data_IF_276499494404
#
_entry.id   IF_276499494404
#
_cell.length_a   1.000
_cell.length_b   1.000
_cell.length_c   1.000
_cell.angle_alpha   90.00
_cell.angle_beta   90.00
_cell.angle_gamma   90.00
#
_symmetry.space_group_name_H-M   'P 1'
#
loop_
_entity.id
_entity.type
_entity.pdbx_description
1 polymer ?
#
# COMPACT_ATOMS: atom_id res chain seq x y z
N UNK A 1 31.79 52.79 -3.79
CA UNK A 1 31.49 51.15 -3.61
C UNK A 1 29.72 51.29 -4.34
N UNK A 2 29.83 50.33 -5.06
CA UNK A 2 27.88 50.93 -5.28
C UNK A 2 27.08 49.75 -3.86
N UNK A 3 26.04 50.15 -3.52
CA UNK A 3 25.00 49.60 -2.80
C UNK A 3 25.26 47.80 -2.44
N UNK A 4 25.12 47.55 -4.39
CA UNK A 4 25.26 46.17 -4.59
C UNK A 4 26.56 45.77 -3.96
N UNK A 5 27.35 45.87 -4.47
CA UNK A 5 28.89 45.60 -3.87
C UNK A 5 28.97 45.71 -2.56
N UNK A 6 28.09 46.78 -1.41
CA UNK A 6 28.68 46.68 0.03
C UNK A 6 27.77 45.50 0.40
N UNK A 7 26.69 45.41 0.01
CA UNK A 7 25.71 43.85 0.62
C UNK A 7 26.55 42.65 -0.01
N UNK A 8 27.06 42.36 -1.07
CA UNK A 8 27.86 41.18 -1.48
C UNK A 8 29.31 40.99 -0.27
N UNK A 9 29.95 41.78 -0.01
CA UNK A 9 30.67 42.00 0.98
C UNK A 9 30.17 42.23 2.08
N UNK A 10 29.48 42.30 2.94
CA UNK A 10 28.68 42.25 3.91
C UNK A 10 28.56 40.81 4.30
N UNK A 11 27.39 39.93 3.22
CA UNK A 11 27.29 38.91 3.60
C UNK A 11 28.60 37.60 3.25
N UNK A 12 29.58 38.47 2.38
CA UNK A 12 30.79 37.44 2.35
C UNK A 12 31.30 37.26 3.84
N UNK A 13 31.43 38.84 4.53
CA UNK A 13 32.41 38.54 5.83
C UNK A 13 31.89 38.23 7.00
N UNK A 14 30.08 38.01 6.86
CA UNK A 14 29.30 37.42 8.10
C UNK A 14 29.02 36.32 7.38
N UNK A 15 29.49 35.37 6.32
CA UNK A 15 29.61 34.10 6.52
C UNK A 15 31.18 33.85 6.88
N UNK A 16 31.71 34.27 6.86
CA UNK A 16 33.33 33.83 7.67
C UNK A 16 34.06 33.20 6.76
N UNK A 17 33.73 32.61 5.63
CA UNK A 17 34.47 31.35 5.13
C UNK A 17 33.60 30.15 5.25
N UNK A 18 32.05 30.58 5.84
CA UNK A 18 31.35 28.98 5.69
C UNK A 18 30.55 29.33 4.70
N UNK A 19 30.05 27.99 3.82
CA UNK A 19 29.31 28.25 2.81
C UNK A 19 27.94 28.03 3.39
N UNK A 20 27.56 28.49 4.51
CA UNK A 20 25.84 28.27 4.90
C UNK A 20 25.85 30.07 5.43
N UNK A 21 24.65 30.60 5.40
CA UNK A 21 24.70 31.81 6.31
C UNK A 21 22.93 31.85 5.94
N UNK A 22 22.12 31.72 7.23
CA UNK A 22 20.48 32.32 7.76
C UNK A 22 20.23 34.30 7.41
N UNK A 23 19.38 34.49 7.02
CA UNK A 23 19.09 35.83 7.85
C UNK A 23 18.93 36.16 9.05
N UNK A 24 18.87 35.20 9.93
CA UNK A 24 18.67 35.48 11.50
C UNK A 24 20.09 35.77 12.05
N UNK A 25 21.33 35.00 11.26
CA UNK A 25 22.49 34.69 11.95
C UNK A 25 23.13 36.00 11.14
N UNK A 26 22.55 36.25 9.97
CA UNK A 26 22.97 37.83 9.25
C UNK A 26 22.87 39.24 10.22
N UNK A 27 21.21 38.61 10.96
CA UNK A 27 20.66 39.90 10.95
C UNK A 27 21.40 40.17 12.61
N UNK A 28 22.00 39.06 13.51
CA UNK A 28 23.02 38.98 14.68
C UNK A 28 24.18 39.90 14.49
N UNK A 29 24.64 38.65 13.28
CA UNK A 29 25.88 40.14 12.60
C UNK A 29 26.13 41.10 12.50
N UNK A 30 24.94 41.86 12.16
CA UNK A 30 24.90 43.36 11.44
C UNK A 30 24.50 44.10 12.77
N UNK A 31 23.71 43.49 13.75
CA UNK A 31 23.61 44.64 14.66
C UNK A 31 25.14 44.91 15.39
N UNK A 32 26.31 44.46 15.27
CA UNK A 32 27.65 44.87 15.86
C UNK A 32 28.10 45.68 14.64
N UNK A 33 28.05 45.62 13.56
CA UNK A 33 28.34 46.36 12.05
C UNK A 33 27.57 47.73 11.50
N UNK A 34 28.45 48.32 10.41
CA UNK A 34 27.38 49.33 9.55
C UNK A 34 26.95 48.93 8.45
N UNK A 35 26.93 47.39 8.24
CA UNK A 35 26.49 47.34 7.14
C UNK A 35 25.25 46.95 6.76
N UNK A 36 24.82 46.48 5.50
CA UNK A 36 23.15 46.78 5.04
C UNK A 36 22.72 45.80 6.32
N UNK A 37 21.57 46.13 6.40
CA UNK A 37 20.33 45.40 6.80
C UNK A 37 19.87 44.12 5.93
N UNK A 38 18.83 43.12 6.80
CA UNK A 38 17.91 42.21 5.96
C UNK A 38 17.36 42.52 5.37
N UNK A 39 16.58 43.71 5.22
CA UNK A 39 15.79 44.36 4.33
C UNK A 39 16.11 45.05 3.32
N UNK A 40 17.01 45.82 3.77
CA UNK A 40 18.07 46.37 2.64
C UNK A 40 18.50 45.58 1.37
N UNK A 41 18.80 44.22 2.02
CA UNK A 41 19.58 43.35 1.36
C UNK A 41 18.39 43.14 0.40
N UNK A 42 17.50 42.67 1.57
CA UNK A 42 16.08 42.07 0.78
C UNK A 42 15.45 42.98 -0.74
N UNK A 43 15.88 44.05 -0.27
CA UNK A 43 15.09 45.09 -1.19
C UNK A 43 16.23 45.76 -3.02
N UNK A 44 17.48 44.87 -2.00
CA UNK A 44 18.52 45.17 -3.50
C UNK A 44 18.30 43.87 -4.43
N UNK A 45 18.39 42.79 -3.89
CA UNK A 45 18.59 41.08 -4.20
C UNK A 45 16.83 40.56 -4.96
N UNK A 46 16.12 40.97 -3.57
CA UNK A 46 14.49 40.69 -4.36
C UNK A 46 14.36 39.01 -3.11
N UNK A 47 15.33 38.51 -2.72
CA UNK A 47 15.37 37.27 -1.99
C UNK A 47 16.89 37.30 -1.20
N UNK A 48 16.46 36.54 -0.04
CA UNK A 48 17.63 35.85 0.50
C UNK A 48 18.64 34.78 0.06
N UNK A 49 18.65 34.43 -1.07
CA UNK A 49 18.87 33.66 -1.50
C UNK A 49 19.51 34.00 -3.02
N UNK A 50 18.73 34.84 -3.45
CA UNK A 50 19.53 35.63 -4.47
C UNK A 50 21.26 36.11 -4.44
N UNK A 51 20.76 36.39 -2.81
CA UNK A 51 21.80 37.69 -2.04
C UNK A 51 23.03 36.73 -2.05
N UNK A 52 22.51 35.48 -1.06
CA UNK A 52 23.73 34.54 -1.16
C UNK A 52 24.47 33.64 -2.22
N UNK A 53 23.72 33.63 -3.20
CA UNK A 53 24.32 33.24 -4.75
C UNK A 53 25.09 34.35 -5.46
N UNK A 54 24.57 35.33 -5.49
CA UNK A 54 25.77 36.49 -5.96
C UNK A 54 26.87 36.78 -4.91
N UNK A 55 26.79 36.13 -3.89
CA UNK A 55 27.74 36.38 -2.67
C UNK A 55 28.81 35.50 -3.31
N UNK A 56 28.41 34.10 -3.40
CA UNK A 56 29.11 33.12 -3.77
C UNK A 56 29.19 32.06 -2.61
N UNK A 57 27.90 32.03 -1.94
CA UNK A 57 27.53 31.30 -0.39
C UNK A 57 26.05 30.51 -0.54
N UNK A 58 26.76 29.05 -0.31
CA UNK A 58 25.46 28.75 -0.20
C UNK A 58 26.34 27.56 -1.49
N UNK A 59 24.89 26.51 -1.52
CA UNK A 59 25.67 25.08 -2.51
C UNK A 59 24.82 25.57 -3.64
N UNK A 60 25.38 26.00 -4.93
CA UNK A 60 24.61 25.94 -6.33
C UNK A 60 23.79 24.83 -6.50
N UNK A 61 22.34 25.36 -6.17
CA UNK A 61 21.18 24.24 -6.06
C UNK A 61 22.18 23.38 -8.02
N UNK A 62 22.25 22.16 -7.67
CA UNK A 62 22.26 21.09 -8.83
C UNK A 62 20.90 21.11 -9.20
N UNK A 63 20.34 21.78 -10.29
CA UNK A 63 19.16 21.30 -11.17
C UNK A 63 19.23 19.68 -11.45
N UNK A 64 18.21 19.19 -10.48
CA UNK A 64 18.14 17.51 -11.30
C UNK A 64 17.27 17.32 -12.39
N UNK A 65 17.97 17.18 -12.96
CA UNK A 65 16.79 16.73 -14.40
C UNK A 65 16.29 15.74 -13.45
N UNK A 66 14.67 15.23 -14.70
CA UNK A 66 13.80 13.29 -14.40
C UNK A 66 15.07 12.60 -14.52
N UNK A 67 15.69 12.66 -15.33
CA UNK A 67 17.16 11.19 -15.74
C UNK A 67 17.77 11.02 -14.38
N UNK A 68 18.47 12.34 -13.91
CA UNK A 68 19.52 12.03 -12.28
C UNK A 68 18.46 11.44 -11.12
N UNK A 69 17.21 12.16 -11.42
CA UNK A 69 16.01 11.55 -10.18
C UNK A 69 15.84 9.94 -10.34
N UNK A 70 15.75 9.49 -11.42
CA UNK A 70 15.80 8.19 -11.87
C UNK A 70 16.61 7.25 -11.78
N UNK A 71 17.90 7.50 -12.09
CA UNK A 71 19.39 7.12 -11.58
C UNK A 71 19.53 7.09 -9.91
N UNK A 72 19.01 8.03 -9.50
CA UNK A 72 19.18 8.09 -8.04
C UNK A 72 18.40 7.41 -7.30
N UNK A 73 16.94 7.07 -7.78
CA UNK A 73 15.98 6.14 -7.47
C UNK A 73 16.67 4.57 -7.30
N UNK A 74 17.05 4.23 -8.34
CA UNK A 74 17.30 3.14 -8.88
C UNK A 74 18.47 2.49 -7.77
N UNK A 75 20.01 3.48 -7.93
CA UNK A 75 20.93 3.11 -6.94
C UNK A 75 20.33 3.34 -5.54
N UNK A 76 19.62 4.07 -4.78
CA UNK A 76 18.98 3.95 -3.85
C UNK A 76 18.05 2.38 -3.50
N UNK A 77 17.76 2.03 -4.53
CA UNK A 77 16.87 0.55 -4.36
C UNK A 77 17.57 -0.49 -4.12
N UNK A 78 19.09 -0.12 -4.78
CA UNK A 78 19.86 -1.32 -4.57
C UNK A 78 20.43 -1.70 -3.29
N UNK A 79 21.05 -0.31 -2.21
CA UNK A 79 21.17 -0.41 -1.16
C UNK A 79 20.71 -0.41 -0.17
N UNK A 80 19.40 -0.11 -0.26
CA UNK A 80 18.18 0.00 0.95
C UNK A 80 17.37 -1.12 0.83
N UNK A 81 17.41 -1.47 2.05
CA UNK A 81 16.20 -2.20 2.52
C UNK A 81 15.96 -2.27 3.91
N UNK A 82 14.28 -1.55 3.96
CA UNK A 82 13.57 -1.79 3.03
C UNK A 82 13.83 -0.23 2.50
N UNK A 83 13.53 -0.50 1.08
CA UNK A 83 13.38 0.86 0.25
C UNK A 83 11.76 1.83 0.41
N UNK A 84 12.29 2.83 1.23
CA UNK A 84 10.64 3.79 1.66
C UNK A 84 11.33 5.28 1.73
N UNK A 85 10.44 5.86 1.16
CA UNK A 85 10.71 7.31 1.41
C UNK A 85 11.57 8.35 2.91
N UNK A 86 11.21 7.56 3.88
CA UNK A 86 11.97 7.96 4.93
C UNK A 86 13.77 7.27 4.92
N UNK A 87 13.93 6.10 4.60
CA UNK A 87 15.04 5.27 4.51
C UNK A 87 16.20 6.16 3.05
N UNK A 88 15.15 6.31 1.94
CA UNK A 88 16.27 7.32 0.70
C UNK A 88 16.26 8.87 1.35
N UNK A 89 15.45 9.06 2.48
CA UNK A 89 15.80 10.77 2.68
C UNK A 89 17.19 10.83 3.38
N UNK A 90 17.22 9.96 4.19
CA UNK A 90 18.98 9.58 4.91
C UNK A 90 19.94 8.90 4.05
N UNK A 91 19.37 8.09 3.21
CA UNK A 91 20.25 7.91 2.18
C UNK A 91 20.75 9.22 0.96
N UNK A 92 20.30 10.11 0.88
CA UNK A 92 20.02 11.03 0.00
C UNK A 92 20.97 12.41 0.47
N UNK A 93 20.59 12.77 2.37
CA UNK A 93 21.40 13.10 2.48
C UNK A 93 23.19 12.79 2.68
N UNK A 94 23.84 11.77 2.71
CA UNK A 94 25.17 11.16 2.67
C UNK A 94 25.53 11.07 0.89
N UNK A 95 24.59 11.09 0.20
CA UNK A 95 24.85 10.96 -1.44
C UNK A 95 25.02 12.23 -2.26
N UNK A 96 24.49 13.28 -1.59
CA UNK A 96 24.26 14.61 -2.28
C UNK A 96 23.32 14.25 -3.53
N UNK A 97 22.33 13.18 -3.27
CA UNK A 97 21.02 13.58 -4.04
C UNK A 97 19.81 13.84 -3.91
N UNK A 98 18.92 13.79 -5.19
CA UNK A 98 18.05 14.56 -5.06
C UNK A 98 17.04 13.94 -3.77
N UNK A 99 16.35 15.88 -3.48
CA UNK A 99 16.11 15.65 -1.84
C UNK A 99 14.15 15.06 -2.61
N UNK A 100 13.29 14.77 -1.07
CA UNK A 100 12.07 14.26 -1.74
C UNK A 100 11.19 15.60 -2.40
N UNK A 101 11.85 16.40 -2.18
CA UNK A 101 10.86 17.94 -2.42
C UNK A 101 11.45 18.13 -4.11
N UNK A 102 12.57 17.76 -4.47
CA UNK A 102 12.93 17.79 -5.90
C UNK A 102 12.36 16.61 -6.75
N UNK A 103 12.17 15.66 -6.23
CA UNK A 103 11.47 14.39 -6.53
C UNK A 103 10.18 14.79 -6.77
N UNK A 104 9.43 15.45 -5.60
CA UNK A 104 8.04 15.96 -5.79
C UNK A 104 7.59 17.07 -6.69
N UNK A 105 8.35 17.83 -6.90
CA UNK A 105 8.75 18.78 -7.82
C UNK A 105 8.82 18.54 -9.32
N UNK A 106 9.60 17.62 -9.77
CA UNK A 106 9.95 17.05 -10.87
C UNK A 106 8.57 16.03 -11.37
N UNK A 107 7.99 15.18 -10.03
CA UNK A 107 7.40 14.09 -10.70
C UNK A 107 5.77 13.98 -10.06
N UNK A 108 5.24 15.20 -9.77
CA UNK A 108 4.42 15.48 -8.27
C UNK A 108 4.62 14.74 -6.99
N UNK A 109 4.89 13.37 -7.33
CA UNK A 109 4.46 12.68 -6.23
C UNK A 109 6.23 11.14 -6.14
N UNK A 110 6.44 11.11 -4.76
CA UNK A 110 7.18 9.65 -4.90
C UNK A 110 6.87 8.69 -5.79
N UNK A 111 5.54 8.04 -5.79
CA UNK A 111 4.54 7.75 -6.03
C UNK A 111 4.97 6.96 -7.58
N UNK A 112 4.61 8.60 -8.26
CA UNK A 112 5.05 8.35 -9.68
C UNK A 112 6.35 8.50 -10.29
N UNK A 113 7.53 9.03 -9.53
CA UNK A 113 8.33 8.72 -9.81
C UNK A 113 9.20 7.26 -9.72
N UNK A 114 8.88 6.67 -8.56
CA UNK A 114 8.37 4.98 -8.69
C UNK A 114 8.61 4.37 -9.40
N UNK A 115 7.40 4.95 -10.28
CA UNK A 115 6.28 4.50 -11.61
C UNK A 115 7.66 4.48 -12.60
N UNK A 116 7.71 5.81 -12.84
CA UNK A 116 8.89 6.06 -14.11
C UNK A 116 10.22 5.41 -14.03
N UNK A 117 10.63 5.46 -12.46
CA UNK A 117 11.77 4.48 -12.24
C UNK A 117 11.70 3.18 -12.30
N UNK A 118 10.46 2.51 -13.09
CA UNK A 118 10.46 1.10 -12.93
C UNK A 118 10.09 0.36 -12.16
N UNK A 119 10.21 0.88 -10.40
CA UNK A 119 10.69 0.37 -9.34
C UNK A 119 9.41 -0.62 -8.56
N UNK A 120 8.37 0.46 -8.88
CA UNK A 120 6.70 0.11 -8.74
C UNK A 120 6.33 -1.06 -8.32
N UNK A 121 6.90 -1.00 -10.55
CA UNK A 121 6.14 -2.23 -11.53
C UNK A 121 6.61 -3.67 -11.13
N UNK A 122 7.84 -3.09 -10.43
CA UNK A 122 8.64 -4.73 -10.11
C UNK A 122 8.45 -5.05 -8.34
N UNK A 123 8.00 -4.06 -8.09
CA UNK A 123 7.09 -4.09 -6.33
C UNK A 123 5.85 -5.10 -6.72
N UNK A 124 5.12 -4.27 -7.88
CA UNK A 124 3.97 -5.21 -7.80
C UNK A 124 3.81 -6.30 -8.19
N UNK A 125 5.13 -7.23 -9.44
CA UNK A 125 5.47 -8.27 -10.29
C UNK A 125 6.09 -8.84 -8.70
N UNK A 126 6.85 -8.73 -8.22
CA UNK A 126 7.09 -9.31 -7.00
C UNK A 126 6.16 -9.52 -5.37
N UNK A 127 4.92 -8.55 -5.50
CA UNK A 127 4.39 -9.05 -4.48
C UNK A 127 3.17 -10.06 -5.01
N UNK A 128 3.25 -10.08 -6.31
CA UNK A 128 2.13 -11.22 -7.40
C UNK A 128 2.75 -12.47 -7.12
N UNK A 129 4.09 -12.57 -7.49
CA UNK A 129 5.23 -13.46 -7.61
C UNK A 129 4.68 -14.59 -6.10
N UNK A 130 4.67 -13.34 -5.06
CA UNK A 130 4.28 -14.07 -3.54
C UNK A 130 3.50 -14.65 -2.89
N UNK A 131 2.12 -13.73 -3.69
CA UNK A 131 0.65 -13.74 -3.59
C UNK A 131 0.37 -15.88 -4.47
N UNK A 132 1.10 -15.77 -5.45
CA UNK A 132 1.03 -17.21 -6.19
C UNK A 132 1.81 -18.02 -5.53
N UNK A 133 2.97 -17.72 -5.31
CA UNK A 133 3.56 -18.89 -4.62
C UNK A 133 3.27 -19.81 -3.21
N UNK A 134 2.58 -18.75 -2.64
CA UNK A 134 1.86 -18.91 -1.15
C UNK A 134 0.55 -19.78 -1.63
N UNK A 135 -0.10 -19.68 -2.42
CA UNK A 135 -1.18 -19.88 -2.64
C UNK A 135 -1.23 -21.73 -3.01
N UNK A 136 -0.14 -22.00 -3.76
CA UNK A 136 0.27 -22.82 -4.64
C UNK A 136 1.03 -24.08 -3.39
N UNK A 137 2.02 -23.41 -2.64
CA UNK A 137 2.35 -24.38 -1.56
C UNK A 137 1.48 -24.25 -0.89
N UNK A 138 0.66 -23.55 -0.15
CA UNK A 138 -0.67 -23.98 0.36
C UNK A 138 -1.62 -25.02 -0.21
N UNK A 139 -1.85 -24.85 -1.08
CA UNK A 139 -2.46 -26.00 -1.78
C UNK A 139 -1.71 -27.43 -1.82
N UNK A 140 -0.72 -27.52 -1.65
CA UNK A 140 0.11 -28.72 -1.72
C UNK A 140 0.30 -29.06 -0.25
N UNK A 141 0.20 -28.06 0.73
CA UNK A 141 0.51 -28.48 2.17
C UNK A 141 -0.68 -29.28 2.69
N UNK A 142 -1.79 -27.76 2.50
CA UNK A 142 -3.17 -28.34 3.30
C UNK A 142 -4.40 -29.19 2.41
N UNK A 143 -5.13 -30.20 2.96
CA UNK A 143 -5.75 -31.15 2.89
C UNK A 143 -7.16 -30.51 1.97
N UNK A 144 -7.56 -28.83 2.59
CA UNK A 144 -8.35 -28.20 2.07
C UNK A 144 -7.88 -26.85 2.06
N UNK A 145 -7.91 -26.39 1.05
CA UNK A 145 -7.30 -24.91 1.43
C UNK A 145 -8.52 -23.94 1.34
N UNK A 146 -9.01 -23.18 2.55
CA UNK A 146 -10.08 -22.17 2.56
C UNK A 146 -9.35 -21.16 3.16
N UNK A 147 -9.93 -20.07 3.44
CA UNK A 147 -9.24 -18.36 4.02
C UNK A 147 -8.59 -18.97 5.58
N UNK A 148 -9.20 -19.57 6.07
CA UNK A 148 -8.87 -20.17 7.27
C UNK A 148 -8.23 -21.07 7.40
N UNK A 149 -7.89 -22.14 6.78
CA UNK A 149 -6.95 -22.69 6.52
C UNK A 149 -5.54 -22.36 5.78
N UNK A 150 -5.56 -21.40 5.22
CA UNK A 150 -4.84 -20.39 4.89
C UNK A 150 -3.80 -19.79 5.90
N UNK A 151 -5.18 -18.59 6.14
CA UNK A 151 -4.56 -18.16 7.59
C UNK A 151 -3.77 -18.57 8.61
N UNK A 152 -4.29 -19.76 8.96
CA UNK A 152 -3.26 -20.72 10.26
C UNK A 152 -2.25 -20.87 9.79
N UNK A 153 -1.91 -21.58 8.30
CA UNK A 153 -0.93 -21.98 7.46
C UNK A 153 0.29 -20.87 7.59
N UNK A 154 -0.33 -20.00 7.20
CA UNK A 154 0.38 -18.53 6.73
C UNK A 154 0.99 -17.87 8.02
N UNK A 155 0.06 -17.96 8.85
CA UNK A 155 0.84 -17.62 10.24
C UNK A 155 2.68 -17.53 10.50
N UNK A 156 3.34 -16.59 10.78
CA UNK A 156 4.81 -16.67 11.07
C UNK A 156 5.48 -16.85 9.72
N UNK A 157 4.72 -17.21 8.85
CA UNK A 157 5.79 -17.72 7.46
C UNK A 157 5.90 -16.81 6.64
N UNK A 158 5.89 -15.20 7.02
CA UNK A 158 5.96 -13.96 6.06
C UNK A 158 5.26 -13.83 5.35
N UNK A 159 3.92 -15.24 4.84
CA UNK A 159 3.50 -15.01 3.44
C UNK A 159 2.12 -14.01 3.40
N UNK A 160 1.69 -13.60 1.93
CA UNK A 160 0.35 -12.63 2.10
C UNK A 160 -0.55 -13.03 3.19
N UNK A 161 -1.00 -12.00 3.58
CA UNK A 161 -2.51 -11.98 4.39
C UNK A 161 -3.63 -12.64 3.24
N UNK A 162 -4.98 -13.39 3.82
CA UNK A 162 -6.27 -13.21 2.92
C UNK A 162 -6.80 -11.93 2.55
N UNK A 163 -6.17 -10.75 3.51
CA UNK A 163 -6.96 -9.47 2.86
C UNK A 163 -6.09 -8.78 2.09
N UNK A 164 -5.06 -9.07 1.85
CA UNK A 164 -3.95 -9.00 0.94
C UNK A 164 -4.18 -9.62 -0.62
N UNK A 165 -4.45 -10.80 -0.18
CA UNK A 165 -4.63 -11.70 -1.55
C UNK A 165 -5.92 -10.80 -2.04
N UNK A 166 -7.11 -10.90 -0.90
CA UNK A 166 -8.23 -10.55 -2.07
C UNK A 166 -8.39 -8.89 -2.28
N UNK A 167 -7.54 -8.11 -1.89
CA UNK A 167 -7.39 -6.71 -2.19
C UNK A 167 -6.80 -6.23 -3.56
N UNK A 168 -5.86 -7.67 -3.87
CA UNK A 168 -5.25 -7.44 -5.11
C UNK A 168 -6.12 -8.17 -6.33
N UNK A 169 -6.83 -9.48 -6.14
CA UNK A 169 -7.90 -10.26 -6.90
C UNK A 169 -8.96 -9.86 -6.48
N UNK A 170 -9.90 -9.03 -5.98
CA UNK A 170 -10.86 -8.97 -5.32
C UNK A 170 -11.40 -9.27 -4.48
N UNK A 171 -11.21 -10.37 -4.62
CA UNK A 171 -11.95 -11.11 -3.40
C UNK A 171 -10.78 -12.71 -3.05
N UNK A 172 -10.59 -13.43 -2.10
CA UNK A 172 -10.23 -15.03 -1.91
C UNK A 172 -10.48 -15.83 -3.49
N UNK A 173 -11.92 -15.69 -2.83
CA UNK A 173 -11.91 -17.37 -4.18
C UNK A 173 -11.80 -16.51 -6.00
N UNK A 174 -11.90 -15.12 -5.89
CA UNK A 174 -11.59 -14.98 -7.26
C UNK A 174 -9.82 -14.83 -7.83
N UNK A 175 -9.49 -14.89 -6.35
CA UNK A 175 -8.04 -15.30 -6.53
C UNK A 175 -7.18 -16.92 -6.63
N UNK A 176 -8.06 -17.58 -6.22
CA UNK A 176 -8.14 -18.93 -6.30
C UNK A 176 -8.70 -19.68 -8.09
N UNK A 177 -9.35 -19.02 -8.43
CA UNK A 177 -10.45 -19.33 -9.67
C UNK A 177 -9.22 -18.44 -10.80
N UNK A 178 -8.40 -17.52 -11.18
CA UNK A 178 -7.06 -16.74 -11.53
C UNK A 178 -6.13 -17.93 -11.67
N UNK A 179 -5.96 -18.35 -10.82
CA UNK A 179 -4.87 -19.57 -10.28
C UNK A 179 -4.80 -20.67 -10.68
N UNK A 180 -6.24 -21.06 -10.83
CA UNK A 180 -6.68 -22.48 -11.58
C UNK A 180 -6.82 -23.34 -9.85
N UNK A 181 -6.63 -22.88 -8.76
CA UNK A 181 -7.04 -23.36 -7.56
C UNK A 181 -8.39 -23.55 -7.63
N UNK A 182 -8.95 -25.02 -7.35
CA UNK A 182 -9.99 -25.71 -7.36
C UNK A 182 -10.19 -25.32 -5.63
N UNK A 183 -11.48 -24.72 -5.64
CA UNK A 183 -12.19 -24.65 -4.26
C UNK A 183 -12.90 -25.28 -4.00
N UNK A 184 -12.62 -26.17 -2.54
CA UNK A 184 -13.00 -27.27 -1.97
C UNK A 184 -14.94 -26.15 -1.85
N UNK A 185 -15.77 -26.38 -2.62
CA UNK A 185 -17.23 -26.11 -2.43
C UNK A 185 -17.50 -27.20 -1.81
N UNK A 186 -18.38 -27.72 -0.71
CA UNK A 186 -18.88 -28.53 -0.53
C UNK A 186 -20.20 -28.46 -1.28
N UNK A 187 -20.32 -29.45 -2.15
CA UNK A 187 -21.60 -29.35 -3.37
C UNK A 187 -22.49 -29.94 -2.54
N UNK A 188 -23.47 -29.40 -1.95
CA UNK A 188 -24.63 -29.95 -1.24
C UNK A 188 -25.14 -31.05 -2.45
N UNK A 189 -25.16 -32.03 -2.38
CA UNK A 189 -25.98 -33.32 -3.17
C UNK A 189 -27.63 -32.81 -2.85
N UNK A 190 -29.14 -33.50 -3.96
CA UNK A 190 -29.95 -33.32 -3.72
C UNK A 190 -30.61 -34.05 -2.48
N UNK A 191 -29.71 -35.22 -2.87
CA UNK A 191 -29.78 -36.09 -1.18
C UNK A 191 -29.44 -35.88 -0.16
N UNK A 192 -28.25 -35.29 0.28
CA UNK A 192 -28.07 -34.52 1.55
C UNK A 192 -28.86 -33.80 2.27
N UNK A 193 -29.19 -33.12 0.89
CA UNK A 193 -30.47 -31.95 1.58
C UNK A 193 -31.88 -32.31 1.77
N UNK A 194 -32.04 -33.07 1.33
CA UNK A 194 -33.22 -33.81 1.64
C UNK A 194 -33.29 -34.69 3.17
N UNK A 195 -32.02 -35.46 3.15
CA UNK A 195 -32.30 -36.18 4.10
C UNK A 195 -31.94 -34.85 5.80
N UNK A 196 -30.91 -33.91 5.49
CA UNK A 196 -31.30 -33.19 6.40
C UNK A 196 -32.44 -31.72 6.65
N UNK A 197 -33.23 -31.82 5.64
CA UNK A 197 -34.58 -31.07 5.38
C UNK A 197 -35.37 -32.28 6.25
N UNK A 198 -35.61 -33.87 6.21
CA UNK A 198 -36.11 -34.84 6.80
C UNK A 198 -36.07 -34.86 8.61
N UNK A 199 -34.71 -34.91 8.83
CA UNK A 199 -34.11 -34.73 9.91
C UNK A 199 -34.55 -33.38 10.75
N UNK A 200 -34.74 -32.10 10.42
CA UNK A 200 -35.36 -31.08 10.24
C UNK A 200 -36.91 -31.16 10.67
N UNK A 201 -37.40 -31.83 9.97
CA UNK A 201 -38.76 -32.16 10.08
C UNK A 201 -39.29 -33.17 11.00
N UNK A 202 -38.75 -33.85 11.51
CA UNK A 202 -38.85 -34.84 12.55
C UNK A 202 -38.19 -34.36 14.28
N UNK A 203 -37.81 -33.53 13.86
CA UNK A 203 -37.71 -32.34 15.55
C UNK A 203 -38.48 -31.29 15.98
N UNK A 204 -39.30 -31.06 14.92
CA UNK A 204 -40.78 -30.21 15.22
C UNK A 204 -41.94 -30.40 14.40
N UNK A 205 -42.98 -30.50 14.87
CA UNK A 205 -44.23 -30.61 13.85
C UNK A 205 -43.95 -29.27 12.75
N UNK A 206 -43.99 -29.17 11.79
CA UNK A 206 -44.30 -28.44 10.61
C UNK A 206 -42.29 -27.90 10.05
N UNK A 207 -41.74 -28.27 8.81
CA UNK A 207 -41.07 -27.93 8.55
C UNK A 207 -41.26 -26.42 7.76
N UNK A 208 -40.73 -25.67 8.38
CA UNK A 208 -41.29 -23.74 7.93
C UNK A 208 -39.76 -22.83 7.74
N UNK A 209 -39.55 -22.16 7.19
CA UNK A 209 -38.09 -21.68 6.89
C UNK A 209 -37.49 -21.12 8.66
N UNK A 210 -38.48 -20.48 9.23
CA UNK A 210 -37.85 -20.16 10.69
C UNK A 210 -37.50 -21.31 11.76
N UNK A 211 -38.17 -22.46 11.52
CA UNK A 211 -37.95 -23.72 12.29
C UNK A 211 -36.56 -24.18 11.66
N UNK A 212 -36.59 -23.88 10.10
CA UNK A 212 -35.15 -24.50 9.38
C UNK A 212 -34.25 -23.76 10.17
N UNK A 213 -33.73 -22.41 9.86
CA UNK A 213 -32.94 -21.29 10.19
C UNK A 213 -32.71 -21.49 11.48
N UNK A 214 -33.57 -22.09 12.70
CA UNK A 214 -33.30 -22.14 14.07
C UNK A 214 -32.66 -23.80 14.11
N UNK A 215 -32.98 -24.63 13.50
CA UNK A 215 -32.52 -26.21 13.45
C UNK A 215 -30.67 -25.99 12.80
N UNK A 216 -30.70 -25.10 12.10
CA UNK A 216 -29.17 -24.75 11.39
C UNK A 216 -28.39 -24.45 12.27
N UNK A 217 -28.63 -23.41 13.06
CA UNK A 217 -28.06 -22.67 14.15
C UNK A 217 -26.88 -24.05 14.55
N UNK A 218 -25.88 -23.26 14.85
CA UNK A 218 -24.46 -24.20 14.82
C UNK A 218 -24.02 -25.41 14.53
N UNK A 219 -25.28 -26.59 13.71
CA UNK A 219 -25.07 -27.08 12.49
C UNK A 219 -24.18 -27.38 11.17
N UNK A 220 -23.72 -28.07 10.75
CA UNK A 220 -23.39 -28.40 9.36
C UNK A 220 -24.01 -28.49 8.34
N UNK A 221 -25.03 -27.08 7.68
CA UNK A 221 -26.39 -27.39 7.48
C UNK A 221 -26.62 -27.00 6.11
N UNK A 222 -26.86 -27.09 4.72
CA UNK A 222 -27.41 -25.88 3.61
C UNK A 222 -27.53 -24.91 3.65
N UNK A 223 -27.57 -23.99 3.33
CA UNK A 223 -28.41 -22.20 3.76
C UNK A 223 -29.31 -22.49 2.77
N UNK A 224 -30.46 -21.36 3.16
CA UNK A 224 -31.93 -21.54 2.64
C UNK A 224 -31.33 -21.08 0.98
N UNK A 225 -30.56 -20.55 0.32
CA UNK A 225 -30.01 -19.94 -0.36
C UNK A 225 -29.97 -21.91 -1.72
N UNK A 226 -29.08 -22.01 -0.53
CA UNK A 226 -28.38 -23.69 -1.85
C UNK A 226 -29.63 -24.29 -1.71
N UNK A 227 -30.99 -24.42 -0.71
CA UNK A 227 -31.57 -25.07 -0.98
C UNK A 227 -32.58 -25.10 -1.88
N UNK A 228 -32.87 -23.76 -2.26
CA UNK A 228 -34.01 -22.98 -3.26
C UNK A 228 -32.54 -22.94 -4.91
N UNK A 229 -31.76 -22.77 -4.58
CA UNK A 229 -30.67 -23.13 -6.04
C UNK A 229 -31.15 -24.38 -6.21
N UNK A 230 -31.18 -26.03 -5.67
CA UNK A 230 -31.53 -27.03 -6.11
C UNK A 230 -32.31 -27.45 -6.40
N UNK A 231 -33.63 -26.85 -5.28
CA UNK A 231 -35.04 -27.47 -5.56
C UNK A 231 -35.94 -26.50 -6.33
N UNK A 232 -35.52 -25.09 -7.41
CA UNK A 232 -35.98 -24.01 -7.26
C UNK A 232 -37.10 -23.40 -6.36
N UNK A 233 -37.21 -23.89 -5.38
CA UNK A 233 -38.11 -23.00 -4.19
C UNK A 233 -37.68 -23.83 -3.22
N UNK A 234 -38.13 -23.31 -2.31
CA UNK A 234 -38.34 -23.96 -0.21
C UNK A 234 -39.40 -24.83 -0.88
N UNK A 235 -40.82 -23.93 -1.34
CA UNK A 235 -41.63 -25.25 -0.98
C UNK A 235 -41.67 -26.14 -1.90
N UNK A 236 -41.38 -26.55 -2.53
CA UNK A 236 -40.72 -27.37 -3.98
C UNK A 236 -40.12 -28.46 -2.31
N UNK A 237 -38.54 -28.08 -2.55
CA UNK A 237 -37.80 -29.28 -1.54
C UNK A 237 -38.92 -29.57 -0.20
N UNK A 238 -39.53 -28.97 0.24
CA UNK A 238 -40.32 -29.50 1.69
C UNK A 238 -41.37 -30.26 1.25
N UNK A 239 -42.30 -30.27 -0.34
CA UNK A 239 -43.09 -30.98 -1.07
C UNK A 239 -42.50 -32.12 -1.34
N UNK A 240 -41.05 -32.20 -1.52
CA UNK A 240 -40.54 -33.59 -1.79
C UNK A 240 -39.89 -34.03 -0.82
N UNK A 241 -40.05 -33.27 0.52
CA UNK A 241 -39.36 -34.52 1.74
C UNK A 241 -40.91 -34.98 2.32
N UNK A 242 -42.10 -34.37 1.81
CA UNK A 242 -43.28 -34.66 2.52
C UNK A 242 -43.69 -35.84 2.05
N UNK A 243 -43.83 -36.24 0.63
CA UNK A 243 -44.10 -37.30 -0.30
C UNK A 243 -43.26 -37.79 -0.22
N UNK A 244 -42.17 -37.96 0.13
CA UNK A 244 -41.51 -39.26 0.37
C UNK A 244 -41.66 -40.14 1.98
N UNK A 245 -41.87 -39.07 2.68
CA UNK A 245 -42.74 -39.82 4.01
C UNK A 245 -44.03 -40.28 4.07
N UNK A 246 -44.96 -40.34 2.77
CA UNK A 246 -46.20 -40.53 2.20
C UNK A 246 -46.17 -42.24 1.22
N UNK A 247 -45.22 -42.18 0.62
CA UNK A 247 -44.63 -43.71 -0.16
C UNK A 247 -44.13 -44.40 0.92
#
# INVERSE_FOLDING_TARGET
MSDLEEAIEALRLAANGKNELTANTYFRWQLNTQYPSVAEILILFGSWQIALERAGIGTVRVAFTKSDIIEALRAAKEELEPFTSATYREWAQQHQAPSLTDIVHQFNSWQQALSEAEILKERVQEMERRIIESLLEAQETLPVLTSQTYTKWAAGKNRPTVATIARRYGSWSNALEIIGIEQPRKRWTEEEVLRILAEAADERDGLTIAHYQKFSEGRNTPSIGVITALFGSWSNAVMIVLNQRQS
#
